data_IF_668061831632
#
_entry.id   IF_668061831632
#
_cell.length_a   1.000
_cell.length_b   1.000
_cell.length_c   1.000
_cell.angle_alpha   90.00
_cell.angle_beta   90.00
_cell.angle_gamma   90.00
#
_symmetry.space_group_name_H-M   'P 1'
#
loop_
_entity.id
_entity.type
_entity.pdbx_description
1 polymer ?
#
# COMPACT_ATOMS: atom_id res chain seq x y z
N UNK A 1 -24.48 -24.10 13.71
CA UNK A 1 -23.91 -22.78 12.72
C UNK A 1 -23.60 -22.04 13.24
N UNK A 2 -21.55 -22.50 13.26
CA UNK A 2 -21.25 -21.15 13.59
C UNK A 2 -21.96 -19.52 13.18
N UNK A 3 -22.33 -18.51 13.61
CA UNK A 3 -22.32 -17.40 13.53
C UNK A 3 -20.94 -16.76 12.79
N UNK A 4 -20.96 -16.54 11.29
CA UNK A 4 -19.79 -16.22 10.75
C UNK A 4 -19.86 -14.71 11.50
N UNK A 5 -18.54 -14.18 11.99
CA UNK A 5 -18.48 -13.39 12.92
C UNK A 5 -17.56 -12.32 12.12
N UNK A 6 -17.82 -11.96 10.73
CA UNK A 6 -17.25 -11.30 10.03
C UNK A 6 -18.02 -10.56 8.75
N UNK A 7 -17.97 -9.35 8.27
CA UNK A 7 -17.87 -8.95 6.76
C UNK A 7 -17.27 -9.43 5.79
N UNK A 8 -17.50 -9.88 4.56
CA UNK A 8 -17.02 -10.13 3.17
C UNK A 8 -17.78 -9.62 2.07
N UNK A 9 -17.29 -8.28 1.35
CA UNK A 9 -17.59 -8.45 0.18
C UNK A 9 -16.38 -8.47 -1.04
N UNK A 10 -16.93 -8.67 -2.33
CA UNK A 10 -16.40 -8.62 -3.33
C UNK A 10 -17.08 -7.24 -4.53
N UNK A 11 -15.81 -6.39 -5.06
CA UNK A 11 -16.29 -5.27 -6.11
C UNK A 11 -15.24 -5.32 -6.64
N UNK A 12 -15.43 -4.23 -8.06
CA UNK A 12 -14.42 -3.48 -8.11
C UNK A 12 -15.01 -1.77 -8.39
N UNK A 13 -13.62 -1.17 -8.37
CA UNK A 13 -14.01 0.29 -8.34
C UNK A 13 -13.14 1.18 -9.11
N UNK A 14 -13.42 2.51 -9.51
CA UNK A 14 -12.35 3.43 -10.28
C UNK A 14 -11.32 3.27 -9.66
N UNK A 15 -10.00 3.47 -9.77
CA UNK A 15 -9.07 4.33 -9.27
C UNK A 15 -9.69 5.22 -8.20
N UNK A 16 -10.02 6.12 -9.36
CA UNK A 16 -10.46 7.64 -7.90
C UNK A 16 -11.18 7.23 -7.76
N UNK A 17 -12.30 6.71 -7.40
CA UNK A 17 -13.27 5.80 -5.70
C UNK A 17 -12.47 4.77 -5.31
N UNK A 18 -11.68 4.52 -5.33
CA UNK A 18 -10.96 3.30 -4.74
C UNK A 18 -11.31 3.59 -2.94
N UNK A 19 -10.46 4.29 -2.62
CA UNK A 19 -10.07 4.87 -1.31
C UNK A 19 -11.58 5.04 -0.92
N UNK A 20 -12.91 5.67 -1.23
CA UNK A 20 -13.98 6.49 -0.78
C UNK A 20 -14.80 4.69 -1.01
N UNK A 21 -14.43 3.64 -1.76
CA UNK A 21 -15.32 2.61 -1.78
C UNK A 21 -14.92 1.68 -0.94
N UNK A 22 -13.40 1.86 -0.35
CA UNK A 22 -12.87 0.33 1.05
C UNK A 22 -13.29 1.51 1.92
N UNK A 23 -13.20 2.19 2.02
CA UNK A 23 -14.09 3.35 3.31
C UNK A 23 -15.50 2.93 4.05
N UNK A 24 -16.24 2.58 2.60
CA UNK A 24 -17.70 2.87 2.52
C UNK A 24 -18.18 1.55 2.92
N UNK A 25 -17.19 0.57 2.78
CA UNK A 25 -16.94 -0.61 2.95
C UNK A 25 -16.71 -1.23 4.43
N UNK A 26 -15.62 -0.84 5.10
CA UNK A 26 -15.49 -0.66 6.05
C UNK A 26 -16.19 -0.06 7.31
N UNK A 27 -17.08 1.32 7.07
CA UNK A 27 -17.50 1.93 7.66
C UNK A 27 -18.58 2.20 8.13
N UNK A 28 -19.31 1.58 6.57
CA UNK A 28 -20.93 1.94 6.78
C UNK A 28 -21.30 0.94 6.21
N UNK A 29 -21.04 -0.05 5.50
CA UNK A 29 -21.46 -1.70 5.31
C UNK A 29 -21.25 -2.97 5.88
N UNK A 30 -20.00 -3.03 6.44
CA UNK A 30 -19.86 -3.63 7.95
C UNK A 30 -20.54 -4.11 9.01
N UNK A 31 -21.67 -3.37 8.88
CA UNK A 31 -22.66 -3.56 9.87
C UNK A 31 -22.10 -3.29 11.63
N UNK A 32 -22.35 -4.69 12.32
CA UNK A 32 -21.83 -4.55 13.61
C UNK A 32 -20.35 -4.09 13.88
N UNK A 33 -19.16 -5.04 12.82
CA UNK A 33 -18.15 -5.10 12.04
C UNK A 33 -17.32 -4.03 11.69
N UNK A 34 -18.07 -2.68 11.81
CA UNK A 34 -17.25 -2.06 11.26
C UNK A 34 -16.80 -1.09 11.86
N UNK A 35 -15.36 -0.45 11.91
CA UNK A 35 -14.48 1.28 11.88
C UNK A 35 -14.78 2.15 11.91
N UNK A 36 -14.99 3.23 12.68
CA UNK A 36 -15.30 4.42 12.82
C UNK A 36 -14.33 5.28 11.90
N UNK A 37 -14.98 5.60 10.99
CA UNK A 37 -14.54 7.28 10.56
C UNK A 37 -13.96 7.92 11.40
N UNK A 38 -12.79 8.66 11.45
CA UNK A 38 -12.31 9.93 11.91
C UNK A 38 -11.77 10.71 11.43
N UNK A 39 -11.46 10.50 10.59
CA UNK A 39 -11.06 11.80 9.42
C UNK A 39 -11.09 11.71 8.22
N UNK A 40 -11.76 12.24 6.96
CA UNK A 40 -12.33 13.33 7.47
C UNK A 40 -13.84 13.55 8.23
N UNK A 41 -14.07 14.53 8.51
CA UNK A 41 -15.64 14.58 9.65
C UNK A 41 -16.72 13.77 9.03
N UNK A 42 -16.51 13.55 7.06
CA UNK A 42 -17.62 12.82 6.20
C UNK A 42 -17.15 11.96 5.21
N UNK A 43 -17.70 10.87 4.96
CA UNK A 43 -16.86 10.09 4.12
C UNK A 43 -17.33 10.84 2.35
N UNK A 44 -18.07 11.52 2.67
CA UNK A 44 -18.34 12.65 0.90
C UNK A 44 -17.17 13.79 0.52
N UNK A 45 -16.10 13.82 1.68
CA UNK A 45 -14.90 14.25 1.27
C UNK A 45 -13.60 13.61 0.94
N UNK A 46 -13.84 12.57 1.00
CA UNK A 46 -12.63 11.11 0.55
C UNK A 46 -13.33 11.02 -1.09
N UNK A 47 -12.31 11.77 -1.70
CA UNK A 47 -12.26 11.06 -3.36
C UNK A 47 -13.27 12.73 -3.64
N UNK A 48 -13.22 14.03 -3.00
CA UNK A 48 -13.61 14.87 -3.16
C UNK A 48 -12.75 15.81 -3.85
N UNK A 49 -12.62 16.59 -5.25
CA UNK A 49 -11.88 17.06 -5.83
C UNK A 49 -11.62 18.67 -4.65
N UNK A 50 -10.10 18.24 -4.38
CA UNK A 50 -9.32 19.44 -3.49
C UNK A 50 -9.36 20.70 -4.34
N UNK A 51 -9.08 21.68 -3.46
CA UNK A 51 -9.18 22.67 -4.48
C UNK A 51 -7.67 22.96 -4.96
N UNK A 52 -8.26 23.32 -6.36
CA UNK A 52 -6.78 23.44 -7.17
C UNK A 52 -5.77 24.44 -7.04
N UNK A 53 -4.80 24.09 -6.36
CA UNK A 53 -3.66 24.46 -5.81
C UNK A 53 -2.47 24.73 -6.88
N UNK A 54 -2.95 26.03 -7.03
CA UNK A 54 -1.45 27.16 -7.84
C UNK A 54 -0.04 26.75 -7.31
N UNK A 55 0.79 26.23 -8.14
CA UNK A 55 2.10 25.99 -8.22
C UNK A 55 2.70 27.12 -9.21
N UNK A 56 3.59 27.87 -8.18
CA UNK A 56 4.19 28.60 -9.36
C UNK A 56 5.87 28.30 -9.15
N UNK A 57 5.98 27.81 -10.65
CA UNK A 57 7.57 27.37 -10.42
C UNK A 57 9.07 28.30 -10.34
N UNK A 58 8.28 29.47 -10.27
CA UNK A 58 9.36 30.60 -9.38
C UNK A 58 9.80 30.93 -8.15
N UNK A 59 10.24 30.53 -7.53
CA UNK A 59 10.55 30.97 -5.96
C UNK A 59 11.10 32.26 -5.98
N UNK A 60 11.85 32.64 -6.82
CA UNK A 60 13.05 34.01 -6.07
C UNK A 60 12.80 35.20 -6.94
N UNK A 61 11.27 35.63 -7.16
CA UNK A 61 10.32 36.29 -6.98
C UNK A 61 10.40 36.90 -8.85
N UNK A 62 11.81 36.25 -9.47
CA UNK A 62 11.85 36.19 -11.17
C UNK A 62 10.59 36.52 -12.04
N UNK A 63 10.48 36.86 -13.17
CA UNK A 63 9.17 36.94 -14.07
C UNK A 63 9.75 36.06 -15.35
N UNK A 64 9.09 35.91 -15.96
CA UNK A 64 9.09 35.86 -17.65
C UNK A 64 7.97 35.47 -18.21
N UNK A 65 7.63 35.47 -19.52
CA UNK A 65 6.36 35.35 -19.77
C UNK A 65 6.41 34.54 -21.14
N UNK A 66 8.10 33.90 -21.38
CA UNK A 66 8.56 33.53 -22.21
C UNK A 66 8.08 31.68 -22.84
N UNK A 67 7.71 31.39 -20.98
CA UNK A 67 7.81 29.87 -20.43
C UNK A 67 6.82 29.88 -19.54
N UNK A 68 5.34 29.13 -19.31
CA UNK A 68 4.81 28.71 -18.32
C UNK A 68 5.38 28.56 -17.10
N UNK A 69 5.03 29.42 -15.93
CA UNK A 69 5.75 29.23 -14.78
C UNK A 69 4.60 28.53 -13.65
N UNK A 70 3.27 29.21 -13.96
CA UNK A 70 2.33 28.43 -13.52
C UNK A 70 0.81 27.90 -13.66
N UNK A 71 1.11 26.63 -12.82
CA UNK A 71 0.28 25.35 -13.01
C UNK A 71 -0.75 25.37 -11.98
N UNK A 72 -1.98 24.93 -12.91
CA UNK A 72 -3.45 24.43 -11.78
C UNK A 72 -3.18 23.36 -12.05
N UNK A 73 -3.43 22.24 -10.48
CA UNK A 73 -2.94 21.05 -9.78
C UNK A 73 -4.42 20.77 -9.72
N UNK A 74 -5.43 19.88 -10.17
CA UNK A 74 -6.03 19.34 -9.09
C UNK A 74 -5.71 18.17 -8.29
N UNK A 75 -6.06 18.51 -6.88
CA UNK A 75 -5.37 16.88 -5.98
C UNK A 75 -7.26 16.33 -5.95
N UNK A 76 -7.26 14.81 -5.33
CA UNK A 76 -8.30 14.46 -4.83
C UNK A 76 -8.05 13.62 -3.29
N UNK A 77 -8.77 14.04 -2.61
CA UNK A 77 -8.89 14.00 -1.29
C UNK A 77 -9.01 12.72 -0.77
N UNK A 78 -7.91 12.12 -0.89
CA UNK A 78 -8.11 10.32 -0.82
C UNK A 78 -7.18 9.71 0.78
N UNK A 79 -7.38 11.37 1.45
CA UNK A 79 -6.33 11.40 3.00
C UNK A 79 -7.72 10.39 3.31
N UNK A 80 -7.75 9.19 4.64
CA UNK A 80 -8.63 8.81 5.53
C UNK A 80 -8.19 8.17 6.71
N UNK A 81 -8.52 8.75 7.92
CA UNK A 81 -8.58 7.45 8.75
C UNK A 81 -9.49 7.02 9.60
N UNK A 82 -9.17 5.86 9.79
CA UNK A 82 -10.52 4.86 10.11
C UNK A 82 -10.06 4.27 11.85
N UNK A 83 -10.52 4.37 12.58
CA UNK A 83 -10.53 3.64 13.87
C UNK A 83 -10.67 2.33 14.52
N UNK A 84 -10.28 1.63 14.71
CA UNK A 84 -10.84 0.37 15.37
C UNK A 84 -10.73 0.11 16.71
N UNK A 85 -11.98 0.16 17.46
CA UNK A 85 -12.01 -0.78 19.28
C UNK A 85 -11.61 -1.92 18.71
N UNK A 86 -11.00 -2.45 19.45
CA UNK A 86 -10.70 -3.88 18.91
C UNK A 86 -11.40 -4.96 20.11
N UNK A 87 -11.43 -5.99 20.02
CA UNK A 87 -12.39 -6.77 21.13
C UNK A 87 -11.48 -6.77 22.28
N UNK A 88 -10.34 -6.73 22.40
CA UNK A 88 -8.86 -6.58 23.75
C UNK A 88 -9.52 -5.27 24.05
N UNK A 89 -10.31 -4.23 23.79
CA UNK A 89 -10.67 -2.92 24.59
C UNK A 89 -9.80 -1.92 24.27
N UNK A 90 -9.12 -1.66 23.17
CA UNK A 90 -8.22 -0.68 22.57
C UNK A 90 -8.59 -0.35 21.04
N UNK A 91 -7.82 1.01 21.69
CA UNK A 91 -7.89 1.54 19.80
C UNK A 91 -6.76 1.56 19.17
N UNK A 92 -7.30 1.86 17.94
CA UNK A 92 -5.92 1.88 17.00
C UNK A 92 -6.44 2.58 15.55
N UNK A 93 -5.50 3.43 14.80
CA UNK A 93 -6.30 4.03 13.67
C UNK A 93 -5.06 3.03 12.56
N UNK A 94 -5.95 3.48 11.48
CA UNK A 94 -5.23 3.37 10.07
C UNK A 94 -5.58 4.30 9.45
N UNK A 95 -4.44 4.85 9.05
CA UNK A 95 -4.12 5.87 7.80
C UNK A 95 -4.63 5.13 6.41
N UNK A 96 -5.22 5.99 5.65
CA UNK A 96 -5.19 5.41 4.27
C UNK A 96 -5.05 6.79 3.67
N UNK A 97 -4.33 6.65 2.79
CA UNK A 97 -3.55 8.20 1.78
C UNK A 97 -3.43 7.51 0.05
N UNK A 98 -3.67 8.21 -0.41
CA UNK A 98 -3.03 7.89 -1.88
C UNK A 98 -2.42 9.20 -2.46
N UNK A 99 -1.02 9.11 -1.98
CA UNK A 99 0.20 10.48 -1.91
C UNK A 99 -0.10 10.88 -3.89
N UNK A 100 1.22 12.01 -4.43
CA UNK A 100 1.20 11.84 -5.44
C UNK A 100 1.99 11.15 -5.87
N UNK A 101 2.00 10.72 -7.12
CA UNK A 101 2.58 9.35 -7.93
C UNK A 101 4.40 9.86 -8.01
N UNK A 102 5.09 8.78 -7.71
CA UNK A 102 6.57 8.65 -7.67
C UNK A 102 6.71 9.21 -9.13
N UNK A 103 8.37 9.78 -8.91
CA UNK A 103 8.81 10.51 -9.79
C UNK A 103 9.98 9.78 -10.47
N UNK A 104 9.72 9.93 -11.87
CA UNK A 104 10.73 8.81 -12.30
C UNK A 104 12.27 8.82 -12.42
N UNK A 105 13.02 8.83 -13.12
CA UNK A 105 14.41 9.16 -12.90
C UNK A 105 14.75 10.03 -14.11
N UNK A 106 13.82 10.44 -14.62
CA UNK A 106 14.40 11.45 -15.61
C UNK A 106 13.78 12.57 -14.96
N UNK A 107 12.41 12.73 -14.24
CA UNK A 107 12.38 13.87 -13.62
C UNK A 107 12.84 13.72 -12.20
N UNK A 108 13.79 13.24 -11.62
CA UNK A 108 14.28 13.27 -10.47
C UNK A 108 15.52 13.82 -11.28
N UNK A 109 15.76 13.82 -12.10
CA UNK A 109 17.45 14.44 -12.70
C UNK A 109 17.27 15.42 -12.85
N UNK A 110 15.73 16.09 -14.16
CA UNK A 110 15.20 17.46 -14.16
C UNK A 110 15.82 17.99 -12.87
N UNK A 111 14.86 17.69 -11.95
CA UNK A 111 15.05 18.81 -10.80
C UNK A 111 16.63 18.62 -9.90
N UNK A 112 17.66 17.59 -10.30
CA UNK A 112 18.73 17.73 -10.51
C UNK A 112 19.45 18.85 -11.53
N UNK A 113 19.15 18.75 -12.28
CA UNK A 113 19.30 19.71 -13.65
C UNK A 113 18.88 21.08 -13.26
N UNK A 114 17.80 21.68 -12.86
CA UNK A 114 17.27 22.75 -12.72
C UNK A 114 18.12 23.43 -11.09
N UNK A 115 17.96 22.63 -10.53
CA UNK A 115 19.22 22.99 -9.15
C UNK A 115 20.55 23.62 -9.89
N UNK A 116 21.52 22.70 -10.51
CA UNK A 116 22.52 22.82 -11.01
C UNK A 116 22.72 23.86 -12.29
N UNK A 117 21.80 23.88 -13.08
CA UNK A 117 21.89 25.45 -14.04
C UNK A 117 21.55 26.95 -13.76
N UNK A 118 21.31 27.13 -12.29
CA UNK A 118 21.47 28.13 -11.67
C UNK A 118 22.97 29.08 -11.85
N UNK A 119 24.08 28.16 -11.90
CA UNK A 119 25.34 28.58 -11.71
C UNK A 119 25.48 28.38 -13.48
N UNK A 120 26.70 29.30 -14.02
CA UNK A 120 27.06 28.91 -15.51
C UNK A 120 28.86 29.69 -15.03
N UNK A 121 29.51 28.82 -15.37
CA UNK A 121 31.04 29.34 -15.91
C UNK A 121 30.94 30.74 -17.33
N UNK A 122 31.64 31.77 -16.65
CA UNK A 122 31.69 32.76 -17.10
C UNK A 122 33.67 33.40 -18.32
N UNK A 123 34.65 32.64 -17.99
CA UNK A 123 35.44 32.66 -18.24
C UNK A 123 36.45 33.11 -16.56
N UNK A 124 37.68 32.76 -16.91
CA UNK A 124 39.22 33.06 -15.97
C UNK A 124 38.63 32.89 -14.26
N UNK A 125 37.95 31.43 -13.90
CA UNK A 125 37.62 30.99 -12.72
C UNK A 125 36.41 31.46 -12.05
N UNK A 126 35.59 32.34 -13.01
CA UNK A 126 34.08 33.01 -12.26
C UNK A 126 33.35 32.34 -13.06
N UNK A 127 32.20 31.90 -12.24
CA UNK A 127 30.77 32.06 -12.28
C UNK A 127 29.41 32.90 -12.19
N UNK A 128 28.51 33.02 -12.87
CA UNK A 128 27.51 33.71 -12.98
C UNK A 128 26.42 33.03 -12.80
N UNK A 129 25.24 33.98 -12.26
CA UNK A 129 24.43 33.17 -11.69
C UNK A 129 22.59 33.42 -12.61
N UNK A 130 21.93 32.43 -12.97
CA UNK A 130 20.73 32.77 -13.07
C UNK A 130 19.86 32.65 -12.41
N UNK A 131 18.71 33.31 -12.85
CA UNK A 131 17.42 33.53 -11.45
C UNK A 131 16.86 32.09 -12.01
N UNK A 132 15.64 31.85 -11.46
CA UNK A 132 14.39 30.67 -11.45
C UNK A 132 13.94 30.79 -13.09
N UNK A 133 13.67 31.82 -13.08
CA UNK A 133 13.07 32.10 -14.75
C UNK A 133 13.65 31.85 -16.03
N UNK A 134 15.00 32.36 -15.67
CA UNK A 134 16.17 32.41 -16.95
C UNK A 134 16.87 30.68 -16.81
N UNK A 135 16.73 30.59 -15.79
CA UNK A 135 16.83 28.02 -15.49
C UNK A 135 15.87 27.96 -15.95
N UNK A 136 14.42 28.20 -16.24
CA UNK A 136 13.18 27.57 -17.01
C UNK A 136 13.31 27.91 -18.78
N UNK A 137 13.87 29.23 -18.58
CA UNK A 137 14.02 29.48 -20.35
C UNK A 137 15.00 28.70 -21.17
N UNK A 138 15.81 28.56 -20.11
CA UNK A 138 17.58 27.86 -20.48
C UNK A 138 17.34 26.58 -20.79
N UNK A 139 15.82 25.71 -20.06
CA UNK A 139 15.83 24.09 -19.87
C UNK A 139 14.87 24.20 -21.19
N UNK A 140 14.37 25.22 -21.31
CA UNK A 140 12.96 24.97 -22.24
C UNK A 140 13.56 25.56 -23.70
N UNK A 141 15.34 25.45 -23.80
CA UNK A 141 15.69 25.72 -25.18
C UNK A 141 16.08 27.31 -25.36
N UNK A 142 15.38 27.99 -24.72
CA UNK A 142 15.51 29.41 -25.43
C UNK A 142 16.83 30.23 -24.71
N UNK A 143 16.93 30.99 -25.87
CA UNK A 143 18.34 32.07 -25.14
C UNK A 143 18.12 32.57 -23.59
N UNK A 144 19.69 32.79 -23.17
CA UNK A 144 19.58 33.52 -21.82
C UNK A 144 20.48 34.47 -21.35
N UNK A 145 20.91 34.85 -20.51
CA UNK A 145 22.12 35.61 -19.92
C UNK A 145 23.02 34.68 -20.17
N UNK A 146 24.21 34.71 -20.67
CA UNK A 146 25.73 33.70 -21.26
C UNK A 146 25.51 32.48 -21.75
N UNK A 147 24.39 32.45 -22.71
CA UNK A 147 24.35 31.44 -23.33
C UNK A 147 23.36 31.90 -24.60
N UNK A 148 23.89 32.06 -25.97
CA UNK A 148 22.82 32.07 -27.01
C UNK A 148 21.72 31.25 -27.58
N UNK A 149 21.65 29.78 -26.79
CA UNK A 149 20.75 29.02 -27.01
C UNK A 149 20.36 27.78 -25.88
N UNK A 150 19.70 27.37 -25.23
CA UNK A 150 19.50 26.58 -24.34
C UNK A 150 20.52 25.13 -24.56
N UNK A 151 19.47 24.60 -23.36
CA UNK A 151 19.90 22.93 -23.72
C UNK A 151 19.37 21.97 -24.72
N UNK A 152 19.33 22.69 -26.15
CA UNK A 152 18.92 22.34 -27.21
C UNK A 152 17.15 21.48 -27.69
N UNK A 153 16.67 21.24 -26.26
CA UNK A 153 15.25 20.31 -26.53
C UNK A 153 14.09 20.79 -25.27
N UNK A 154 13.30 21.22 -25.80
CA UNK A 154 12.30 21.66 -24.73
C UNK A 154 11.45 20.21 -23.72
N UNK A 155 12.62 19.36 -23.82
CA UNK A 155 11.91 18.25 -23.08
C UNK A 155 12.47 18.00 -21.92
N UNK A 156 13.71 19.05 -21.68
CA UNK A 156 14.11 19.05 -19.96
C UNK A 156 13.01 19.88 -19.17
N UNK A 157 12.46 21.10 -19.76
CA UNK A 157 11.74 21.90 -18.72
C UNK A 157 10.18 21.24 -18.79
N UNK A 158 9.86 20.44 -20.02
CA UNK A 158 8.47 19.53 -20.01
C UNK A 158 8.85 18.34 -19.00
N UNK A 159 9.59 17.66 -18.91
CA UNK A 159 10.22 16.79 -17.46
C UNK A 159 9.96 17.49 -16.77
N UNK A 160 10.63 18.76 -16.15
CA UNK A 160 10.76 19.35 -14.98
C UNK A 160 9.45 19.95 -14.78
N UNK A 161 8.53 20.34 -15.43
CA UNK A 161 7.06 20.63 -14.73
C UNK A 161 6.66 19.61 -14.44
N UNK A 162 6.54 18.53 -15.56
CA UNK A 162 5.74 17.13 -14.98
C UNK A 162 6.19 16.80 -13.63
N UNK A 163 7.36 16.94 -13.18
CA UNK A 163 7.97 16.69 -11.93
C UNK A 163 7.41 17.50 -10.56
N UNK A 164 6.99 18.14 -10.93
CA UNK A 164 6.85 19.52 -9.96
C UNK A 164 5.07 19.56 -10.13
N UNK A 165 4.87 19.17 -10.89
CA UNK A 165 3.02 18.89 -11.48
C UNK A 165 1.93 17.71 -10.83
N UNK A 166 2.78 17.12 -10.57
CA UNK A 166 1.83 15.43 -9.99
C UNK A 166 0.74 15.48 -9.60
N UNK A 167 -0.12 15.03 -10.40
CA UNK A 167 -1.14 14.25 -9.55
C UNK A 167 -0.91 12.74 -8.80
N UNK A 168 -2.10 12.90 -7.83
CA UNK A 168 -2.21 11.61 -6.82
C UNK A 168 -2.36 9.76 -7.88
N UNK A 169 -1.23 9.11 -6.98
CA UNK A 169 -0.89 7.96 -7.52
C UNK A 169 -1.82 7.19 -8.24
N UNK A 170 -1.93 6.46 -9.08
CA UNK A 170 -2.84 5.69 -9.85
C UNK A 170 -2.46 4.45 -9.60
N UNK A 171 -1.46 3.68 -9.24
CA UNK A 171 -1.31 2.43 -9.14
C UNK A 171 -1.08 1.83 -7.38
N UNK A 172 -1.35 2.79 -6.55
CA UNK A 172 -0.62 2.79 -5.35
C UNK A 172 -1.62 3.38 -4.38
N UNK A 173 -1.79 3.25 -3.03
CA UNK A 173 -2.28 3.78 -1.70
C UNK A 173 -0.95 3.42 -0.79
N UNK A 174 -1.12 4.34 0.28
CA UNK A 174 -0.52 4.22 1.73
C UNK A 174 -0.96 3.66 2.56
N UNK A 175 -0.60 3.14 3.07
CA UNK A 175 -1.38 2.92 4.70
C UNK A 175 0.08 3.00 5.77
N UNK A 176 -0.72 3.60 7.42
CA UNK A 176 -0.01 3.53 8.13
C UNK A 176 -0.55 2.98 9.42
N UNK A 177 -0.34 2.91 10.52
CA UNK A 177 -0.73 2.17 12.06
C UNK A 177 -0.31 2.97 12.80
N UNK A 178 -0.91 3.58 13.95
CA UNK A 178 -1.01 4.11 15.39
C UNK A 178 -1.88 4.23 15.87
N UNK A 179 -1.40 3.82 17.37
CA UNK A 179 -2.19 4.29 18.66
C UNK A 179 -2.73 5.35 19.00
N UNK A 180 -2.19 6.54 18.67
CA UNK A 180 -2.66 7.50 18.67
C UNK A 180 -2.62 8.44 17.70
N UNK A 181 -3.66 9.48 17.87
CA UNK A 181 -3.94 10.43 16.67
C UNK A 181 -2.87 12.00 17.31
N UNK A 182 -2.49 12.85 16.14
CA UNK A 182 -1.80 14.47 16.41
C UNK A 182 -3.29 15.31 17.69
N UNK A 183 -3.13 15.72 18.09
CA UNK A 183 -3.45 16.72 18.90
C UNK A 183 -5.33 17.41 18.26
N UNK A 184 -4.80 17.69 16.92
CA UNK A 184 -5.99 18.13 16.16
C UNK A 184 -6.93 16.50 15.50
N UNK A 185 -6.57 15.33 15.71
CA UNK A 185 -7.26 14.36 15.09
C UNK A 185 -7.21 14.61 13.65
N UNK A 186 -6.48 15.32 13.06
CA UNK A 186 -6.30 15.37 11.23
C UNK A 186 -4.99 14.63 11.04
N UNK A 187 -4.27 13.79 11.65
CA UNK A 187 -3.32 12.57 11.41
C UNK A 187 -2.85 11.63 12.76
N UNK A 188 -2.04 10.74 12.22
CA UNK A 188 -2.29 9.79 13.17
C UNK A 188 -0.82 10.54 13.94
N UNK A 189 -0.61 10.42 15.58
CA UNK A 189 0.58 10.65 16.61
C UNK A 189 1.65 10.68 16.29
N UNK A 190 2.52 10.47 14.90
CA UNK A 190 3.38 10.10 14.58
C UNK A 190 3.65 11.25 13.67
N UNK A 191 5.04 11.68 14.44
CA UNK A 191 5.95 13.09 13.66
C UNK A 191 6.02 12.93 11.96
N UNK A 192 5.28 13.47 11.02
CA UNK A 192 5.76 13.87 9.56
C UNK A 192 6.90 13.33 8.38
N UNK A 193 8.46 13.88 9.50
CA UNK A 193 9.52 13.02 9.42
C UNK A 193 9.86 11.50 8.89
N UNK A 194 8.84 10.79 10.44
CA UNK A 194 8.93 9.74 9.95
C UNK A 194 7.83 9.03 9.37
N UNK A 195 6.89 9.73 9.27
CA UNK A 195 5.27 9.33 8.25
C UNK A 195 6.29 9.08 7.24
N UNK A 196 6.94 10.14 6.57
CA UNK A 196 7.69 9.76 5.13
C UNK A 196 8.04 8.97 4.85
N UNK A 197 8.90 8.05 5.40
CA UNK A 197 9.68 7.18 5.41
C UNK A 197 9.03 6.22 5.82
N UNK A 198 8.21 5.82 6.68
CA UNK A 198 7.55 4.95 7.95
C UNK A 198 6.25 4.96 7.51
N UNK A 199 5.84 4.25 6.12
CA UNK A 199 4.34 3.97 5.32
C UNK A 199 4.69 2.66 4.42
N UNK A 200 3.24 2.52 4.73
CA UNK A 200 3.35 0.89 3.66
C UNK A 200 2.77 1.19 2.20
N UNK A 201 3.32 0.98 1.05
CA UNK A 201 2.76 1.25 -0.08
C UNK A 201 2.11 -0.26 -0.74
N UNK A 202 1.21 -0.34 -0.68
CA UNK A 202 -0.23 -1.36 -1.36
C UNK A 202 -0.18 -0.69 -2.75
N UNK A 203 0.52 -1.80 -3.47
CA UNK A 203 0.21 -1.36 -5.07
C UNK A 203 -0.50 -2.66 -6.18
N UNK A 204 -1.20 -2.22 -6.80
CA UNK A 204 -1.93 -3.13 -7.78
C UNK A 204 -1.65 -3.28 -9.41
N UNK A 205 -0.96 -2.12 -10.04
CA UNK A 205 -0.11 -1.99 -10.87
C UNK A 205 1.27 -1.56 -10.35
N UNK A 206 2.61 -1.95 -11.32
CA UNK A 206 4.24 -1.99 -11.50
C UNK A 206 4.49 0.21 -12.43
N UNK A 207 3.91 -0.36 -13.62
CA UNK A 207 4.00 0.90 -14.00
C UNK A 207 3.06 1.18 -15.33
N UNK A 208 2.59 1.90 -14.76
CA UNK A 208 0.96 2.38 -15.76
C UNK A 208 1.72 3.48 -17.19
N UNK A 209 1.16 3.32 -18.25
CA UNK A 209 1.19 3.85 -19.13
C UNK A 209 0.82 4.99 -18.99
N UNK A 210 1.17 6.69 -19.73
CA UNK A 210 0.86 8.05 -19.78
C UNK A 210 -0.60 8.00 -20.07
N UNK A 211 -1.08 7.22 -20.95
CA UNK A 211 -2.59 7.12 -21.88
C UNK A 211 -3.71 6.54 -20.32
N UNK A 212 -3.22 5.77 -19.53
CA UNK A 212 -3.76 5.40 -18.83
C UNK A 212 -4.23 6.38 -17.26
N UNK A 213 -5.55 6.64 -17.52
CA UNK A 213 -5.92 7.50 -16.18
C UNK A 213 -7.10 6.81 -15.37
N UNK A 214 -7.31 7.26 -14.30
CA UNK A 214 -8.19 7.13 -13.13
C UNK A 214 -8.80 6.41 -13.18
N UNK A 215 -9.57 6.30 -14.77
CA UNK A 215 -11.11 4.99 -14.44
C UNK A 215 -10.82 4.05 -14.66
N UNK A 216 -9.31 3.24 -14.67
CA UNK A 216 -9.50 1.40 -14.62
C UNK A 216 -9.79 1.56 -13.30
N UNK A 217 -10.39 0.32 -13.55
CA UNK A 217 -11.01 -0.27 -12.79
C UNK A 217 -10.15 -1.20 -11.84
N UNK A 218 -10.16 -1.33 -10.63
CA UNK A 218 -9.64 -2.41 -9.35
C UNK A 218 -10.17 -2.21 -8.94
N UNK A 219 -10.00 -4.38 -9.00
CA UNK A 219 -11.39 -5.15 -8.44
C UNK A 219 -10.75 -4.98 -6.69
N UNK A 220 -11.54 -5.19 -6.18
CA UNK A 220 -11.39 -6.13 -4.29
C UNK A 220 -11.93 -7.00 -3.76
N UNK A 221 -11.59 -7.66 -2.97
CA UNK A 221 -12.02 -8.55 -1.95
C UNK A 221 -11.67 -8.07 -0.39
N UNK A 222 -12.33 -7.95 0.52
CA UNK A 222 -12.56 -7.52 1.62
C UNK A 222 -12.95 -8.27 2.79
N UNK A 223 -12.68 -8.83 4.04
CA UNK A 223 -12.68 -9.39 4.74
C UNK A 223 -12.78 -8.45 6.02
N UNK A 224 -13.53 -8.13 6.61
CA UNK A 224 -13.87 -7.56 7.85
C UNK A 224 -14.02 -7.55 9.46
N UNK A 225 -13.57 -7.53 10.35
CA UNK A 225 -13.85 -8.13 11.46
C UNK A 225 -13.66 -6.57 12.30
N UNK A 226 -14.56 -6.99 13.88
CA UNK A 226 -13.87 -5.93 14.96
C UNK A 226 -12.69 -5.90 14.90
N UNK A 227 -11.86 -6.57 14.69
CA UNK A 227 -10.41 -7.21 15.32
C UNK A 227 -9.25 -6.80 13.98
N UNK A 228 -9.82 -7.48 12.84
CA UNK A 228 -8.85 -7.37 11.35
C UNK A 228 -9.77 -6.79 10.23
N UNK A 229 -8.98 -6.26 9.82
CA UNK A 229 -9.18 -6.32 7.61
C UNK A 229 -8.52 -6.79 6.97
N UNK A 230 -8.50 -7.95 6.21
CA UNK A 230 -7.82 -8.47 5.07
C UNK A 230 -8.36 -8.07 3.67
N UNK A 231 -7.33 -7.34 3.19
CA UNK A 231 -7.85 -6.61 1.81
C UNK A 231 -7.07 -7.57 0.45
N UNK A 232 -7.32 -7.53 -0.25
CA UNK A 232 -6.94 -8.13 -2.01
C UNK A 232 -7.26 -6.89 -2.83
N UNK A 233 -6.49 -6.73 -3.26
CA UNK A 233 -6.47 -5.15 -4.77
C UNK A 233 -5.76 -6.27 -5.63
N UNK A 234 -6.64 -6.31 -7.01
CA UNK A 234 -6.03 -6.28 -8.20
C UNK A 234 -6.39 -5.67 -9.35
N UNK A 235 -5.47 -5.50 -10.41
CA UNK A 235 -5.49 -4.91 -10.85
C UNK A 235 -5.93 -4.80 -12.17
N UNK A 236 -7.06 -4.33 -13.21
CA UNK A 236 -7.95 -4.70 -14.39
C UNK A 236 -6.39 -5.50 -15.49
N UNK A 237 -6.10 -6.99 -15.66
CA UNK A 237 -5.50 -7.46 -16.90
C UNK A 237 -5.84 -6.94 -17.98
N UNK A 238 -6.52 -6.23 -18.59
CA UNK A 238 -6.92 -5.67 -19.53
C UNK A 238 -5.69 -4.48 -19.77
N UNK A 239 -5.76 -3.69 -19.32
CA UNK A 239 -4.44 -2.64 -19.52
C UNK A 239 -3.27 -3.10 -19.18
N UNK A 240 -2.81 -4.40 -19.32
CA UNK A 240 -1.61 -5.15 -19.27
C UNK A 240 -1.27 -5.24 -21.40
N UNK A 241 -0.16 -5.07 -21.24
CA UNK A 241 0.70 -5.35 -22.51
C UNK A 241 1.81 -6.68 -22.27
N UNK A 242 1.71 -7.87 -23.31
CA UNK A 242 2.68 -8.48 -23.63
C UNK A 242 4.19 -7.98 -23.02
N UNK A 243 4.68 -8.45 -22.01
CA UNK A 243 4.98 -9.94 -21.17
C UNK A 243 3.74 -10.05 -20.07
N UNK A 244 2.37 -9.15 -20.02
CA UNK A 244 1.83 -9.38 -19.06
C UNK A 244 2.10 -9.09 -16.85
N UNK A 245 2.94 -8.56 -17.15
CA UNK A 245 3.75 -8.31 -15.76
C UNK A 245 3.86 -7.21 -14.89
N UNK A 246 3.09 -6.33 -15.68
CA UNK A 246 2.39 -4.96 -15.25
C UNK A 246 1.11 -5.03 -13.80
N UNK A 247 0.03 -5.69 -14.50
CA UNK A 247 -0.81 -5.89 -13.19
C UNK A 247 -0.57 -6.55 -11.84
N UNK A 248 -0.84 -6.47 -10.71
CA UNK A 248 -0.78 -7.25 -9.31
C UNK A 248 -1.71 -7.43 -8.61
N UNK A 249 -1.69 -8.83 -8.06
CA UNK A 249 -2.78 -9.29 -7.00
C UNK A 249 -1.64 -8.75 -6.08
N UNK A 250 -2.18 -7.91 -4.97
CA UNK A 250 -1.53 -7.32 -3.85
C UNK A 250 -2.46 -7.93 -2.16
N UNK A 251 -1.91 -8.24 -1.77
CA UNK A 251 -2.47 -8.20 -0.21
C UNK A 251 -2.13 -6.90 0.73
N UNK A 252 -3.13 -6.90 1.59
CA UNK A 252 -3.01 -6.33 2.96
C UNK A 252 -3.86 -7.10 3.88
N UNK A 253 -2.83 -7.25 5.49
CA UNK A 253 -3.35 -7.47 6.32
C UNK A 253 -3.63 -6.03 7.89
N UNK A 254 -4.77 -6.07 7.87
CA UNK A 254 -4.52 -5.05 9.04
C UNK A 254 -5.11 -5.21 10.27
N UNK A 255 -4.63 -5.45 11.27
CA UNK A 255 -5.96 -5.95 12.66
C UNK A 255 -4.75 -6.35 14.01
N UNK A 256 -5.60 -6.81 14.75
CA UNK A 256 -5.51 -7.47 16.12
C UNK A 256 -5.31 -9.25 15.87
N UNK A 257 -4.02 -9.53 16.59
CA UNK A 257 -4.03 -11.46 16.32
C UNK A 257 -5.11 -11.94 16.91
N UNK A 258 -4.96 -13.14 16.85
CA UNK A 258 -5.98 -14.35 17.78
C UNK A 258 -4.71 -14.70 18.75
N UNK A 259 -5.32 -14.80 19.77
CA UNK A 259 -3.87 -15.79 20.55
C UNK A 259 -3.61 -17.23 19.89
N UNK A 260 -2.51 -17.99 20.27
CA UNK A 260 -1.70 -18.69 19.96
C UNK A 260 -2.38 -20.33 20.22
N UNK A 261 -3.58 -20.00 21.42
CA UNK A 261 -4.07 -20.81 21.95
C UNK A 261 -4.92 -20.19 22.92
N UNK A 262 -6.35 -20.69 22.92
CA UNK A 262 -7.52 -20.23 23.45
C UNK A 262 -7.14 -19.96 24.82
N UNK A 263 -6.24 -20.60 25.48
CA UNK A 263 -5.86 -20.38 27.27
C UNK A 263 -4.66 -19.43 27.31
N UNK A 264 -3.74 -19.04 25.85
CA UNK A 264 -2.51 -17.98 26.28
C UNK A 264 -3.20 -16.65 26.54
N UNK A 265 -2.13 -16.23 27.58
CA UNK A 265 -2.28 -14.84 27.75
C UNK A 265 -2.53 -13.96 26.58
N UNK A 266 -3.33 -13.11 26.39
CA UNK A 266 -3.29 -11.59 25.58
C UNK A 266 -2.40 -11.10 25.61
N UNK A 267 -1.38 -10.21 24.41
CA UNK A 267 -1.22 -9.37 24.65
C UNK A 267 -2.13 -7.75 24.19
N UNK A 268 -2.90 -7.00 25.25
CA UNK A 268 -3.80 -6.30 24.91
C UNK A 268 -3.31 -5.07 24.72
N UNK A 269 -2.14 -4.67 24.63
CA UNK A 269 -1.80 -3.50 24.54
C UNK A 269 -1.27 -3.05 23.34
N UNK A 270 -0.35 -4.14 22.26
CA UNK A 270 0.50 -3.35 21.12
C UNK A 270 0.23 -4.49 20.36
N UNK A 271 -0.91 -5.22 20.33
CA UNK A 271 -1.81 -6.48 19.60
C UNK A 271 -2.00 -5.99 18.43
N UNK A 272 -1.69 -5.19 17.43
CA UNK A 272 -2.08 -4.03 16.40
C UNK A 272 -1.26 -4.65 15.14
N UNK A 273 -1.35 -4.98 13.85
CA UNK A 273 -0.18 -4.90 13.24
C UNK A 273 -0.42 -4.66 11.78
N UNK A 274 -0.04 -4.72 10.97
CA UNK A 274 0.01 -4.21 9.49
C UNK A 274 0.87 -5.18 8.46
N UNK A 275 0.73 -5.50 7.27
CA UNK A 275 1.63 -5.55 6.29
C UNK A 275 0.63 -5.81 5.05
N UNK A 276 1.17 -5.14 3.68
CA UNK A 276 0.82 -4.87 2.86
C UNK A 276 1.80 -5.55 1.39
N UNK A 277 1.51 -5.43 0.41
CA UNK A 277 2.14 -5.98 -1.02
C UNK A 277 2.39 -4.69 -1.68
N UNK A 278 3.78 -4.84 -2.33
CA UNK A 278 4.22 -3.73 -3.35
C UNK A 278 5.01 -4.01 -4.07
N UNK A 279 4.71 -3.17 -5.49
CA UNK A 279 5.81 -3.63 -6.93
C UNK A 279 7.28 -3.15 -6.33
N UNK A 280 7.55 -1.78 -5.62
CA UNK A 280 8.61 -1.58 -5.14
C UNK A 280 9.03 -1.95 -4.08
N UNK A 281 10.84 -2.09 -3.77
CA UNK A 281 10.90 -2.41 -2.71
C UNK A 281 10.71 -1.83 -1.35
N UNK A 282 10.75 -2.22 0.07
CA UNK A 282 11.02 -1.39 1.23
C UNK A 282 11.80 -0.44 1.16
N UNK A 283 11.57 0.80 1.95
CA UNK A 283 12.76 1.11 3.03
C UNK A 283 12.63 0.66 4.31
N UNK A 284 14.08 0.87 4.23
CA UNK A 284 15.01 -0.47 4.98
C UNK A 284 15.21 0.92 5.71
N UNK A 285 14.24 1.81 6.87
CA UNK A 285 14.35 2.54 8.12
C UNK A 285 15.23 2.55 9.37
N UNK A 286 15.67 3.28 10.12
CA UNK A 286 16.17 3.27 11.00
C UNK A 286 15.51 4.00 12.38
N UNK A 287 14.20 4.49 11.95
CA UNK A 287 13.75 5.47 13.01
C UNK A 287 13.19 5.09 14.03
N UNK A 288 12.99 3.61 14.38
CA UNK A 288 12.55 3.19 15.86
C UNK A 288 13.57 1.70 16.25
N UNK A 289 14.91 2.24 15.61
CA UNK A 289 15.94 1.22 15.42
C UNK A 289 16.24 0.70 14.26
N UNK A 290 17.48 -0.60 14.76
CA UNK A 290 17.79 -1.23 13.24
C UNK A 290 17.32 -2.07 12.75
N UNK A 291 15.94 -2.86 14.22
CA UNK A 291 15.13 -3.98 13.76
C UNK A 291 13.96 -2.80 13.05
N UNK A 292 13.64 -1.65 12.63
CA UNK A 292 12.45 -1.09 12.39
C UNK A 292 11.92 -2.07 11.32
N UNK A 293 10.47 -2.61 11.63
CA UNK A 293 9.92 -3.13 10.52
C UNK A 293 9.97 -2.30 8.97
N UNK A 294 9.71 -3.34 7.80
CA UNK A 294 8.99 -2.63 6.55
C UNK A 294 7.57 -2.24 6.77
N UNK A 295 6.71 -3.28 7.39
CA UNK A 295 4.93 -3.63 6.89
C UNK A 295 5.06 -4.24 5.84
N UNK A 296 5.83 -4.26 4.34
CA UNK A 296 6.13 -5.12 3.32
C UNK A 296 6.46 -6.44 3.51
N UNK A 297 8.31 -6.95 3.64
CA UNK A 297 8.63 -7.70 3.92
C UNK A 297 7.99 -8.87 5.02
N UNK A 298 7.77 -8.25 5.68
CA UNK A 298 7.58 -8.61 7.23
C UNK A 298 6.33 -8.34 7.57
N UNK A 299 5.74 -8.56 8.82
CA UNK A 299 4.19 -7.46 10.08
C UNK A 299 4.83 -6.82 11.05
N UNK A 300 4.43 -5.48 10.62
CA UNK A 300 4.80 -4.45 11.25
C UNK A 300 3.74 -4.78 12.86
N UNK A 301 4.35 -4.72 13.82
CA UNK A 301 3.01 -4.54 14.72
C UNK A 301 3.49 -3.42 15.76
N UNK A 302 2.63 -2.75 16.20
CA UNK A 302 2.58 -1.12 16.80
C UNK A 302 3.78 -1.23 18.20
N UNK A 303 4.05 -2.57 18.44
CA UNK A 303 5.14 -2.82 19.44
C UNK A 303 5.12 -4.27 19.63
N UNK A 304 6.31 -4.81 20.14
CA UNK A 304 6.38 -5.72 20.52
C UNK A 304 6.27 -6.25 22.15
N UNK A 305 6.41 -7.39 22.59
CA UNK A 305 6.17 -7.51 23.68
C UNK A 305 6.60 -6.96 25.44
N UNK A 306 8.43 -6.43 24.80
CA UNK A 306 8.82 -5.39 25.68
C UNK A 306 8.55 -3.97 25.15
N UNK A 307 7.82 -3.77 24.56
CA UNK A 307 7.27 -2.65 24.31
C UNK A 307 8.11 -1.18 23.83
N UNK A 308 8.83 -2.35 22.51
CA UNK A 308 9.75 -1.61 21.63
C UNK A 308 8.84 -0.93 20.48
N UNK A 309 8.68 -0.38 19.49
CA UNK A 309 7.62 0.24 18.95
C UNK A 309 8.17 -0.45 17.51
N UNK A 310 7.05 -0.76 16.80
CA UNK A 310 7.20 -1.10 15.46
C UNK A 310 8.07 -1.71 14.47
N UNK A 311 8.36 -3.10 15.29
CA UNK A 311 9.35 -4.01 14.83
C UNK A 311 8.62 -5.45 14.14
N UNK A 312 9.75 -6.06 13.29
CA UNK A 312 9.46 -6.59 12.21
C UNK A 312 8.80 -8.34 13.05
N UNK A 313 7.76 -8.93 12.63
CA UNK A 313 7.25 -10.01 12.48
C UNK A 313 7.55 -10.80 11.31
N UNK A 314 7.96 -11.85 12.02
CA UNK A 314 7.76 -13.08 10.55
C UNK A 314 6.64 -13.91 10.47
N UNK A 315 5.97 -14.77 9.24
CA UNK A 315 5.12 -15.28 9.02
C UNK A 315 5.63 -17.08 9.48
N UNK A 316 5.17 -17.71 10.48
CA UNK A 316 5.45 -19.09 10.55
C UNK A 316 4.24 -20.01 10.57
N UNK A 317 3.91 -20.76 9.72
CA UNK A 317 3.35 -21.99 9.31
C UNK A 317 3.73 -23.24 8.95
N UNK A 318 2.62 -23.96 8.51
CA UNK A 318 2.94 -25.70 8.07
C UNK A 318 3.18 -25.18 6.58
N UNK A 319 4.12 -25.57 5.99
CA UNK A 319 4.76 -25.65 4.64
C UNK A 319 5.51 -26.76 3.98
N UNK A 320 5.25 -27.25 3.25
CA UNK A 320 6.13 -28.55 2.33
C UNK A 320 7.30 -28.20 1.95
N UNK A 321 7.82 -28.55 1.10
CA UNK A 321 9.09 -28.16 0.75
C UNK A 321 8.42 -26.88 -0.78
N UNK A 322 9.00 -25.67 -1.12
CA UNK A 322 9.07 -25.45 -2.13
C UNK A 322 9.03 -25.38 -3.23
N UNK A 323 9.63 -26.38 -3.92
CA UNK A 323 9.89 -27.18 -5.37
C UNK A 323 9.48 -28.18 -5.66
N UNK A 324 8.39 -28.87 -4.42
CA UNK A 324 7.24 -30.10 -4.54
C UNK A 324 6.32 -29.98 -5.50
N UNK A 325 6.96 -30.52 -6.84
CA UNK A 325 5.54 -30.63 -7.71
C UNK A 325 4.28 -31.00 -7.34
N UNK A 326 3.31 -31.19 -7.37
CA UNK A 326 1.58 -31.76 -7.27
C UNK A 326 1.27 -32.05 -8.44
N UNK A 327 1.90 -32.71 -8.84
CA UNK A 327 1.05 -32.86 -10.08
C UNK A 327 -0.46 -33.98 -10.40
N UNK A 328 -1.29 -32.82 -10.96
CA UNK A 328 -2.48 -32.81 -11.18
C UNK A 328 -3.34 -34.10 -10.99
N UNK A 329 -3.04 -35.29 -10.60
CA UNK A 329 -3.82 -36.54 -10.00
C UNK A 329 -4.31 -36.04 -8.65
N UNK A 330 -5.71 -37.07 -8.17
CA UNK A 330 -5.99 -37.18 -6.70
C UNK A 330 -4.93 -37.31 -5.22
N UNK A 331 -5.41 -36.75 -4.64
CA UNK A 331 -4.40 -36.64 -3.13
C UNK A 331 -4.00 -37.90 -2.57
N UNK A 332 -3.45 -38.40 -1.47
CA UNK A 332 -3.16 -39.48 -0.79
C UNK A 332 -4.40 -40.62 -0.62
N UNK A 333 -3.94 -41.59 -0.82
CA UNK A 333 -5.29 -42.66 -0.64
C UNK A 333 -5.72 -42.60 0.63
N UNK A 334 -5.04 -41.96 1.95
CA UNK A 334 -5.20 -41.82 3.27
C UNK A 334 -6.35 -40.98 3.49
N UNK A 335 -5.94 -39.51 3.25
CA UNK A 335 -6.82 -38.65 3.49
C UNK A 335 -7.80 -37.39 2.14
N UNK A 336 -6.85 -38.23 1.34
CA UNK A 336 -8.02 -37.23 0.09
C UNK A 336 -7.56 -36.47 -0.15
N UNK A 337 -6.43 -35.65 0.77
CA UNK A 337 -6.23 -34.12 0.62
C UNK A 337 -4.75 -33.86 0.29
N UNK A 338 -4.91 -33.17 -0.90
CA UNK A 338 -3.71 -33.00 -1.82
C UNK A 338 -2.62 -31.21 -1.68
N UNK A 339 -3.08 -30.46 -1.02
CA UNK A 339 -3.34 -29.50 -0.95
C UNK A 339 -3.66 -28.40 0.62
N UNK A 340 -2.86 -28.53 1.19
CA UNK A 340 -2.84 -27.74 2.57
C UNK A 340 -2.82 -26.25 2.90
N UNK A 341 -3.96 -25.82 3.15
CA UNK A 341 -3.74 -24.75 4.59
C UNK A 341 -3.38 -24.49 5.60
N UNK A 342 -2.90 -23.67 5.96
CA UNK A 342 -2.51 -23.07 7.55
C UNK A 342 -2.65 -21.97 7.71
N UNK A 343 -3.09 -22.06 9.08
CA UNK A 343 -2.93 -20.76 10.15
C UNK A 343 -1.53 -20.11 9.76
N UNK A 344 -1.75 -18.78 9.78
CA UNK A 344 -0.28 -17.72 9.91
C UNK A 344 0.04 -17.37 11.10
N UNK A 345 1.49 -18.22 11.97
CA UNK A 345 1.57 -17.15 13.39
C UNK A 345 2.23 -16.92 13.20
N UNK A 346 2.50 -15.14 13.81
CA UNK A 346 3.57 -14.05 13.76
C UNK A 346 4.41 -14.65 14.74
N UNK A 347 5.66 -14.33 14.22
CA UNK A 347 6.81 -14.51 15.46
C UNK A 347 7.72 -13.70 15.19
N UNK A 348 8.47 -12.97 16.48
CA UNK A 348 9.09 -12.11 16.60
C UNK A 348 10.55 -12.76 17.19
N UNK A 349 11.72 -12.75 16.77
CA UNK A 349 12.92 -13.21 17.64
C UNK A 349 13.04 -12.96 18.86
N UNK A 350 12.40 -12.47 20.01
CA UNK A 350 12.43 -11.78 21.51
C UNK A 350 11.18 -12.36 21.92
N UNK A 351 9.83 -12.32 20.93
CA UNK A 351 8.77 -12.87 22.27
C UNK A 351 8.40 -14.02 21.33
N UNK A 352 9.15 -14.88 20.42
CA UNK A 352 9.06 -16.11 19.92
C UNK A 352 7.38 -15.86 19.61
N UNK A 353 6.06 -16.80 19.45
CA UNK A 353 4.80 -17.09 19.10
C UNK A 353 4.09 -15.62 19.75
N UNK A 354 3.55 -14.90 18.90
CA UNK A 354 2.63 -13.92 19.23
C UNK A 354 1.28 -13.85 19.14
N UNK A 355 0.98 -14.79 18.13
CA UNK A 355 -0.54 -14.66 17.71
C UNK A 355 -0.90 -15.00 16.54
N UNK A 356 -1.81 -15.68 16.10
CA UNK A 356 -2.35 -15.65 14.72
C UNK A 356 -3.15 -14.69 14.34
N UNK A 357 -2.78 -14.95 12.99
CA UNK A 357 -3.45 -14.09 12.00
C UNK A 357 -5.07 -13.99 11.57
N UNK A 358 -6.08 -13.49 11.66
CA UNK A 358 -7.45 -13.65 11.80
C UNK A 358 -8.04 -13.92 10.37
N UNK A 359 -8.76 -14.60 9.88
CA UNK A 359 -10.29 -14.74 9.13
C UNK A 359 -8.68 -15.16 7.54
N UNK A 360 -7.42 -15.62 7.69
CA UNK A 360 -6.64 -15.66 6.57
C UNK A 360 -5.70 -17.02 6.54
N UNK A 361 -5.83 -17.98 5.73
CA UNK A 361 -5.14 -19.09 5.74
C UNK A 361 -3.57 -18.90 4.55
N UNK A 362 -2.74 -19.83 4.59
CA UNK A 362 -1.26 -19.69 4.04
C UNK A 362 -1.61 -20.93 3.42
N UNK A 363 -1.13 -21.59 2.01
CA UNK A 363 -1.33 -22.55 1.41
C UNK A 363 -0.49 -22.77 -0.03
N UNK A 364 -0.78 -24.30 -0.12
CA UNK A 364 0.00 -23.98 -1.86
C UNK A 364 -0.77 -23.28 -2.93
N UNK A 365 0.04 -22.81 -3.88
CA UNK A 365 -0.32 -21.93 -4.95
C UNK A 365 -1.05 -22.94 -6.38
N UNK A 366 -0.33 -24.02 -6.07
CA UNK A 366 -0.21 -25.21 -7.14
C UNK A 366 -1.51 -25.82 -7.63
N UNK A 367 -2.07 -26.15 -8.49
CA UNK A 367 -3.03 -26.90 -8.96
C UNK A 367 -4.84 -26.45 -8.88
N UNK A 368 -4.70 -25.32 -7.76
CA UNK A 368 -5.93 -24.57 -7.48
C UNK A 368 -5.98 -23.38 -8.07
N UNK A 369 -6.93 -22.91 -9.17
CA UNK A 369 -7.18 -21.76 -9.92
C UNK A 369 -7.33 -20.54 -8.85
N UNK A 370 -6.71 -19.30 -9.48
CA UNK A 370 -6.52 -17.87 -8.41
C UNK A 370 -8.63 -17.32 -8.41
N UNK A 371 -8.83 -17.00 -7.57
CA UNK A 371 -10.11 -16.80 -6.52
C UNK A 371 -10.91 -17.67 -6.76
N UNK A 372 -10.70 -19.00 -6.58
CA UNK A 372 -11.43 -20.48 -6.42
C UNK A 372 -11.59 -19.97 -4.80
N UNK A 373 -12.57 -20.65 -4.89
CA UNK A 373 -13.62 -20.70 -3.39
C UNK A 373 -13.26 -22.42 -2.70
N UNK A 374 -12.29 -22.34 -1.69
CA UNK A 374 -12.01 -23.30 -1.01
C UNK A 374 -13.17 -23.93 0.23
N UNK A 375 -13.30 -25.03 0.54
CA UNK A 375 -13.63 -25.36 1.60
C UNK A 375 -13.35 -26.08 2.73
N UNK A 376 -13.02 -25.35 4.19
CA UNK A 376 -12.74 -26.11 5.27
C UNK A 376 -13.29 -26.82 6.12
N UNK A 377 -13.09 -28.05 6.60
CA UNK A 377 -13.79 -28.90 7.23
C UNK A 377 -15.02 -29.15 6.61
N UNK A 378 -15.43 -29.10 5.49
CA UNK A 378 -16.65 -29.99 4.70
C UNK A 378 -17.41 -30.48 5.43
N UNK A 379 -18.70 -30.06 5.56
CA UNK A 379 -19.76 -31.42 5.81
C UNK A 379 -19.42 -31.27 7.52
N UNK A 380 -18.88 -30.50 7.85
CA UNK A 380 -18.84 -30.44 9.50
C UNK A 380 -19.73 -29.51 10.26
N UNK A 381 -20.02 -29.19 10.99
CA UNK A 381 -20.40 -27.89 12.03
C UNK A 381 -18.87 -26.89 12.37
N UNK A 382 -17.78 -27.40 11.84
CA UNK A 382 -17.11 -26.07 11.35
C UNK A 382 -16.37 -26.04 10.63
N UNK A 383 -17.38 -25.56 9.17
CA UNK A 383 -17.37 -25.73 7.86
C UNK A 383 -17.07 -24.59 7.41
N UNK A 384 -16.17 -23.90 7.02
CA UNK A 384 -15.91 -22.41 6.50
C UNK A 384 -15.61 -22.77 5.33
N UNK A 385 -15.39 -21.27 5.13
CA UNK A 385 -15.27 -20.87 3.22
C UNK A 385 -13.86 -19.93 3.09
N UNK A 386 -13.10 -20.24 2.43
CA UNK A 386 -12.04 -19.60 2.38
C UNK A 386 -11.86 -18.98 0.36
N UNK A 387 -11.40 -18.20 0.02
CA UNK A 387 -11.04 -17.35 -1.14
C UNK A 387 -9.70 -17.52 -1.34
N UNK A 388 -9.22 -18.01 -2.48
CA UNK A 388 -7.50 -18.14 -2.65
C UNK A 388 -6.85 -17.02 -3.46
N UNK A 389 -5.73 -16.57 -3.09
CA UNK A 389 -5.66 -15.49 -3.99
C UNK A 389 -3.99 -15.45 -4.33
N UNK A 390 -3.44 -16.07 -5.44
CA UNK A 390 -2.01 -15.70 -5.42
C UNK A 390 -1.41 -14.38 -5.42
N UNK A 391 -0.74 -14.13 -4.80
CA UNK A 391 -0.01 -13.03 -4.53
C UNK A 391 0.69 -12.39 -6.26
N UNK A 392 0.74 -12.04 -6.80
CA UNK A 392 1.62 -11.23 -8.10
C UNK A 392 2.92 -10.23 -7.47
N UNK A 393 2.16 -9.01 -6.59
CA UNK A 393 3.29 -8.60 -6.06
C UNK A 393 4.79 -8.73 -5.68
N UNK A 394 5.92 -8.46 -6.05
CA UNK A 394 7.16 -9.20 -6.13
C UNK A 394 7.65 -8.53 -4.71
N UNK A 395 6.93 -7.88 -3.82
CA UNK A 395 7.32 -7.84 -2.35
C UNK A 395 6.15 -7.82 -1.18
N UNK A 396 6.07 -8.65 -0.81
CA UNK A 396 5.39 -9.23 0.55
C UNK A 396 5.87 -10.02 1.55
N UNK A 397 4.77 -10.06 2.62
CA UNK A 397 5.60 -10.95 3.49
C UNK A 397 5.71 -11.88 3.35
N UNK A 398 5.29 -12.86 2.31
CA UNK A 398 6.10 -14.01 2.33
C UNK A 398 7.08 -14.09 1.81
N UNK A 399 7.70 -13.09 0.95
CA UNK A 399 9.46 -13.32 0.92
C UNK A 399 10.00 -13.35 2.16
N UNK A 400 9.72 -13.18 3.21
CA UNK A 400 10.76 -13.84 4.40
C UNK A 400 10.21 -15.30 4.67
N UNK A 401 9.19 -15.81 4.74
CA UNK A 401 8.47 -16.84 5.22
C UNK A 401 9.05 -17.90 4.73
N UNK A 402 9.47 -19.36 5.67
CA UNK A 402 9.26 -20.29 4.79
C UNK A 402 9.45 -21.23 3.67
N UNK A 403 8.25 -20.39 2.88
CA UNK A 403 7.89 -20.45 1.45
C UNK A 403 7.68 -19.62 1.07
N UNK A 404 8.19 -19.27 0.21
CA UNK A 404 7.70 -18.13 -0.79
C UNK A 404 7.25 -18.27 -2.08
N UNK A 405 6.45 -19.40 -2.61
CA UNK A 405 6.14 -19.37 -3.30
C UNK A 405 4.22 -20.19 -3.01
N UNK A 406 4.10 -19.63 -1.60
CA UNK A 406 2.94 -19.89 -1.07
C UNK A 406 1.47 -18.72 -1.94
N UNK A 407 0.66 -19.21 -1.72
CA UNK A 407 -0.81 -18.23 -1.11
C UNK A 407 -1.72 -18.02 -0.63
N UNK A 408 -2.16 -16.79 -0.71
CA UNK A 408 -3.01 -16.97 0.69
C UNK A 408 -4.49 -17.18 0.28
N UNK A 409 -5.37 -17.33 1.38
CA UNK A 409 -6.81 -17.80 1.41
C UNK A 409 -7.65 -16.71 2.92
N UNK A 410 -8.64 -15.42 2.18
CA UNK A 410 -9.14 -14.94 2.73
C UNK A 410 -10.50 -15.97 2.98
N UNK A 411 -11.15 -15.32 4.35
CA UNK A 411 -12.22 -16.06 4.47
C UNK A 411 -13.82 -15.07 3.61
N UNK A 412 -13.95 -15.91 3.43
CA UNK A 412 -15.69 -15.53 2.40
C UNK A 412 -16.99 -16.62 3.07
N UNK A 413 -18.17 -15.68 2.30
CA UNK A 413 -19.61 -16.42 2.95
C UNK A 413 -19.50 -17.76 1.89
N UNK A 414 -20.35 -18.88 2.26
CA UNK A 414 -20.46 -19.94 1.22
C UNK A 414 -21.12 -19.43 0.35
N UNK A 415 -22.13 -18.39 0.34
CA UNK A 415 -22.74 -18.10 -0.92
C UNK A 415 -22.43 -16.82 -1.07
N UNK A 416 -21.92 -16.00 -2.24
CA UNK A 416 -21.69 -14.62 -2.51
C UNK A 416 -23.00 -14.24 -3.06
N UNK A 417 -23.77 -13.36 -2.33
CA UNK A 417 -24.82 -12.79 -2.90
C UNK A 417 -24.54 -12.03 -4.36
#
# INVERSE_FOLDING_TARGET
MATDNFYFVEGNSSVKDLVKTLVTEITQNSGIYKWDLVYPDSINKIGSSGEGTKINLITDNSKTDKVETVFRIGSQNDKCIIKATTTYGKEFYLKIDRKEADLTKEEKEAIVNFNKLHSYYIGDGHYSNRTDAETLEYMAGLPTKGASSGTGNNELYTTYVSAMTKNNSINNIRLQISDELNVDGTDLGISKNIQSEYNYRLAWYRKLKPEIKDFLPVQYWINVTKDSINLVLRGDPSADVHPYENYLTSYAYIGALKPVEDSAYTDDKYNFGITVSSDIEPNYSKVYGERTATGVTDVCMIANKIGMPYQPHYPAFYATNPFMDKCNVEGSRYNHKKHQFSDITLVHPVDMERGKMINVLVGDASAINDTDRLAYKKDTAEEEYYKKFKITAPYCFLNNSANINYCIAIRCYKTTK
#
